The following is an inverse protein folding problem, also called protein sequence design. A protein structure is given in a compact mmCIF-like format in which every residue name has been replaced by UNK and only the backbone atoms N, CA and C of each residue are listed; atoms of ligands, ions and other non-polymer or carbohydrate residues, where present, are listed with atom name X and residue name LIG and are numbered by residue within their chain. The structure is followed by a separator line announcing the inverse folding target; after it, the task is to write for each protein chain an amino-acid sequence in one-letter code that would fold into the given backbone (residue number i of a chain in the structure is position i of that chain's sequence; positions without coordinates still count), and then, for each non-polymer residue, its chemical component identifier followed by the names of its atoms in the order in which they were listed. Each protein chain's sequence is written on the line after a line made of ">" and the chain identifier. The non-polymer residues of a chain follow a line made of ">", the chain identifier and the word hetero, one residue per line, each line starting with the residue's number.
data_IF_583028335614
#
_entry.id   IF_583028335614
#
_cell.length_a   1.000
_cell.length_b   1.000
_cell.length_c   1.000
_cell.angle_alpha   90.00
_cell.angle_beta   90.00
_cell.angle_gamma   90.00
#
_symmetry.space_group_name_H-M   'P 1'
#
loop_
_entity.id
_entity.type
_entity.pdbx_description
1 polymer ?
#
# COMPACT_ATOMS: atom_id res chain seq x y z
N UNK A 1 -28.54 30.16 64.73
CA UNK A 1 -29.93 30.31 64.65
C UNK A 1 -30.16 29.24 63.55
N UNK A 2 -30.64 28.05 63.86
CA UNK A 2 -30.80 27.11 62.74
C UNK A 2 -29.89 26.40 62.02
N UNK A 3 -29.67 24.95 62.51
CA UNK A 3 -30.00 23.53 62.18
C UNK A 3 -30.11 23.54 60.48
N UNK A 4 -30.14 22.07 60.40
CA UNK A 4 -29.36 21.01 60.62
C UNK A 4 -29.50 19.78 59.28
N UNK A 5 -28.75 18.77 59.27
CA UNK A 5 -28.93 17.96 58.11
C UNK A 5 -28.77 17.58 56.86
N UNK A 6 -27.19 16.90 56.65
CA UNK A 6 -27.11 15.67 55.81
C UNK A 6 -28.02 15.29 54.69
N UNK A 7 -27.18 14.74 53.87
CA UNK A 7 -27.14 13.43 52.50
C UNK A 7 -28.08 13.88 51.53
N UNK A 8 -26.85 13.53 50.49
CA UNK A 8 -27.59 12.65 49.17
C UNK A 8 -27.38 13.44 47.86
N UNK A 9 -26.79 12.42 46.85
CA UNK A 9 -26.44 12.40 45.82
C UNK A 9 -27.50 11.98 44.58
N UNK A 10 -27.21 12.92 43.36
CA UNK A 10 -27.77 12.23 42.18
C UNK A 10 -29.04 12.69 42.06
N UNK A 11 -29.44 13.69 41.38
CA UNK A 11 -30.44 13.97 40.06
C UNK A 11 -29.83 15.01 38.78
N UNK A 12 -30.08 14.74 37.67
CA UNK A 12 -31.05 13.63 36.68
C UNK A 12 -30.76 14.34 35.32
N UNK A 13 -30.27 13.27 34.27
CA UNK A 13 -30.50 13.61 32.92
C UNK A 13 -30.58 14.77 31.74
N UNK A 14 -29.67 14.69 31.35
CA UNK A 14 -29.63 15.42 29.71
C UNK A 14 -29.27 13.75 28.94
N UNK A 15 -30.14 13.77 27.66
CA UNK A 15 -30.49 12.56 27.44
C UNK A 15 -29.60 12.52 25.96
N UNK A 16 -28.47 11.31 25.87
CA UNK A 16 -27.87 10.50 25.21
C UNK A 16 -28.70 9.84 23.93
N UNK A 17 -28.95 9.79 22.74
CA UNK A 17 -30.06 9.58 21.78
C UNK A 17 -29.85 8.14 21.91
N UNK A 18 -30.79 7.51 22.02
CA UNK A 18 -31.17 5.74 22.55
C UNK A 18 -30.51 5.07 21.45
N UNK A 19 -30.00 4.15 22.00
CA UNK A 19 -29.82 2.78 21.99
C UNK A 19 -30.71 1.85 21.02
N UNK A 20 -30.72 1.40 19.79
CA UNK A 20 -31.68 0.22 19.67
C UNK A 20 -30.88 -0.89 19.70
N UNK A 21 -31.99 -1.56 20.86
CA UNK A 21 -31.20 -2.78 21.86
C UNK A 21 -31.75 -3.76 20.42
N UNK A 22 -31.17 -4.11 19.37
CA UNK A 22 -31.28 -5.95 19.12
C UNK A 22 -30.72 -6.69 20.21
N UNK A 23 -31.98 -7.54 20.61
CA UNK A 23 -30.96 -8.77 21.25
C UNK A 23 -30.53 -9.82 20.86
N UNK A 24 -28.98 -9.77 19.98
CA UNK A 24 -27.76 -10.45 20.53
C UNK A 24 -26.45 -10.03 20.87
N UNK A 25 -26.01 -10.05 21.58
CA UNK A 25 -24.50 -9.07 22.05
C UNK A 25 -23.74 -9.36 21.70
N UNK A 26 -23.40 -9.27 20.47
CA UNK A 26 -22.30 -9.16 19.22
C UNK A 26 -22.24 -7.85 19.25
N UNK A 27 -21.25 -6.99 19.71
CA UNK A 27 -20.54 -5.87 19.59
C UNK A 27 -19.97 -5.61 17.76
N UNK A 28 -20.48 -5.19 17.35
CA UNK A 28 -20.35 -5.02 15.71
C UNK A 28 -18.76 -4.49 15.50
N UNK A 29 -17.87 -5.52 15.86
CA UNK A 29 -16.69 -4.91 15.30
C UNK A 29 -16.41 -4.24 14.02
N UNK A 30 -15.76 -3.50 13.48
CA UNK A 30 -15.87 -2.44 12.26
C UNK A 30 -15.55 -3.65 11.62
N UNK A 31 -16.06 -4.05 10.39
CA UNK A 31 -16.00 -4.80 8.95
C UNK A 31 -14.83 -4.57 8.55
N UNK A 32 -13.96 -5.72 9.04
CA UNK A 32 -12.70 -5.96 8.39
C UNK A 32 -12.80 -5.91 7.35
N UNK A 33 -12.57 -5.36 6.17
CA UNK A 33 -12.71 -4.71 4.77
C UNK A 33 -11.82 -6.17 4.75
N UNK A 34 -12.55 -7.52 3.54
CA UNK A 34 -11.79 -8.14 2.92
C UNK A 34 -10.66 -8.27 2.44
N UNK A 35 -9.49 -8.94 1.96
CA UNK A 35 -8.37 -8.61 0.88
C UNK A 35 -9.62 -8.18 -0.54
N UNK A 36 -10.37 -9.36 -0.64
CA UNK A 36 -11.16 -9.54 -1.94
C UNK A 36 -11.72 -8.00 -2.18
N UNK A 37 -12.58 -7.71 -0.99
CA UNK A 37 -13.14 -6.25 -1.23
C UNK A 37 -11.99 -5.06 -1.25
N UNK A 38 -10.48 -5.06 -0.67
CA UNK A 38 -9.31 -4.18 -0.70
C UNK A 38 -9.23 -4.26 -2.94
N UNK A 39 -9.09 -5.30 -2.99
CA UNK A 39 -8.70 -5.74 -4.38
C UNK A 39 -9.94 -5.37 -5.37
N UNK A 40 -10.88 -5.66 -5.24
CA UNK A 40 -12.08 -4.97 -6.07
C UNK A 40 -12.43 -3.45 -5.97
N UNK A 41 -11.97 -2.77 -4.84
CA UNK A 41 -11.86 -1.16 -4.81
C UNK A 41 -10.89 -0.69 -5.13
N UNK A 42 -9.54 -1.31 -5.67
CA UNK A 42 -8.70 -1.01 -6.41
C UNK A 42 -8.52 -0.81 -7.83
N UNK A 43 -9.64 -2.20 -8.32
CA UNK A 43 -9.55 -2.33 -9.46
C UNK A 43 -10.66 -1.24 -10.30
N UNK A 44 -11.31 -1.02 -9.46
CA UNK A 44 -12.51 0.42 -9.84
C UNK A 44 -11.62 1.79 -9.80
N UNK A 45 -10.71 1.90 -8.57
CA UNK A 45 -10.64 3.32 -8.36
C UNK A 45 -9.61 3.57 -10.01
N UNK A 46 -8.60 2.67 -10.07
CA UNK A 46 -7.59 2.31 -11.27
C UNK A 46 -8.53 2.34 -12.46
N UNK A 47 -9.64 2.03 -12.69
CA UNK A 47 -10.57 2.08 -13.86
C UNK A 47 -10.97 4.00 -14.02
N UNK A 48 -11.48 4.29 -12.95
CA UNK A 48 -11.79 5.26 -12.73
C UNK A 48 -11.09 6.51 -13.11
N UNK A 49 -9.75 6.09 -12.82
CA UNK A 49 -8.53 6.99 -12.85
C UNK A 49 -7.75 7.25 -13.95
N UNK A 50 -7.88 5.80 -14.81
CA UNK A 50 -7.67 5.96 -16.45
C UNK A 50 -8.77 6.69 -17.31
N UNK A 51 -10.21 6.60 -16.78
CA UNK A 51 -10.79 7.95 -17.36
C UNK A 51 -10.80 9.31 -17.46
N UNK A 52 -10.30 9.46 -15.98
CA UNK A 52 -9.72 10.83 -15.44
C UNK A 52 -8.53 11.33 -16.77
N UNK A 53 -7.74 10.28 -16.55
CA UNK A 53 -6.36 10.89 -17.24
C UNK A 53 -6.65 10.74 -18.82
N UNK A 54 -7.53 9.85 -19.57
CA UNK A 54 -7.85 9.90 -20.63
C UNK A 54 -8.62 11.28 -21.21
N UNK A 55 -9.28 11.94 -19.91
CA UNK A 55 -9.90 13.03 -20.36
C UNK A 55 -8.92 14.74 -19.36
N UNK A 56 -7.75 14.16 -19.81
CA UNK A 56 -7.00 15.22 -19.68
C UNK A 56 -7.55 15.98 -17.89
N UNK A 57 -7.54 15.07 -16.87
CA UNK A 57 -8.03 15.93 -15.86
C UNK A 57 -6.26 15.20 -15.07
N UNK A 58 -6.17 16.66 -14.40
CA UNK A 58 -4.75 16.52 -13.94
C UNK A 58 -5.10 16.22 -12.47
N UNK A 59 -3.99 14.90 -12.67
CA UNK A 59 -3.85 14.25 -11.06
C UNK A 59 -3.32 15.49 -10.40
N UNK A 60 -3.22 15.55 -8.87
CA UNK A 60 -1.69 15.63 -8.13
C UNK A 60 -0.97 14.85 -7.43
N UNK A 61 0.05 15.44 -6.90
CA UNK A 61 1.33 14.23 -6.27
C UNK A 61 1.07 12.99 -5.64
N UNK A 62 -0.25 13.32 -4.42
CA UNK A 62 -0.42 12.41 -3.80
C UNK A 62 -1.53 11.20 -4.59
N UNK A 63 -2.21 11.88 -5.40
CA UNK A 63 -3.31 11.11 -6.42
C UNK A 63 -2.38 10.22 -7.14
N UNK A 64 -1.25 10.38 -7.65
CA UNK A 64 -0.52 10.02 -8.74
C UNK A 64 0.34 8.62 -7.66
N UNK A 65 0.73 9.08 -6.57
CA UNK A 65 1.52 8.19 -5.32
C UNK A 65 0.33 7.16 -5.63
N UNK A 66 -0.75 7.14 -5.14
CA UNK A 66 -1.89 6.28 -4.67
C UNK A 66 -2.18 5.45 -5.72
N UNK A 67 -2.50 6.33 -7.02
CA UNK A 67 -2.25 5.42 -8.39
C UNK A 67 -1.42 4.00 -8.33
N UNK A 68 -0.20 4.49 -8.47
CA UNK A 68 1.12 3.68 -8.29
C UNK A 68 1.08 2.44 -7.19
N UNK A 69 0.33 3.11 -6.29
CA UNK A 69 0.44 1.78 -5.23
C UNK A 69 -0.65 0.78 -5.66
N UNK A 70 -1.68 1.33 -5.90
CA UNK A 70 -2.55 0.57 -6.04
C UNK A 70 -2.41 -0.51 -7.51
N UNK A 71 -1.42 0.16 -8.31
CA UNK A 71 -1.04 -0.79 -9.77
C UNK A 71 -0.06 -1.70 -9.47
N UNK A 72 1.02 -1.25 -8.95
CA UNK A 72 1.56 -2.11 -7.85
C UNK A 72 1.48 -3.34 -6.95
N UNK A 73 -0.07 -2.93 -6.36
CA UNK A 73 -0.47 -4.06 -5.86
C UNK A 73 -1.37 -5.22 -6.69
N UNK A 74 -1.93 -4.49 -7.97
CA UNK A 74 -2.38 -5.71 -8.60
C UNK A 74 -1.63 -6.38 -9.50
N UNK A 75 -0.58 -5.51 -9.92
CA UNK A 75 1.03 -6.27 -11.08
C UNK A 75 0.71 -7.04 -9.75
N UNK A 76 1.43 -7.43 -8.72
CA UNK A 76 2.49 -8.10 -7.45
C UNK A 76 1.34 -9.68 -7.61
N UNK A 77 -0.18 -8.89 -6.91
CA UNK A 77 -1.59 -10.44 -6.98
C UNK A 77 -0.97 -10.86 -8.44
N UNK A 78 -1.40 -10.65 -9.89
CA UNK A 78 -1.29 -11.44 -10.61
C UNK A 78 -0.07 -12.61 -11.20
N UNK A 79 0.89 -11.78 -10.66
CA UNK A 79 1.94 -12.71 -10.23
C UNK A 79 2.03 -13.65 -9.46
N UNK A 80 0.79 -14.05 -8.87
CA UNK A 80 0.84 -14.86 -7.59
C UNK A 80 1.57 -14.55 -6.30
N UNK A 81 1.78 -13.35 -6.00
CA UNK A 81 1.75 -12.76 -4.86
C UNK A 81 0.48 -12.57 -4.46
N UNK A 82 0.85 -12.83 -2.89
CA UNK A 82 -0.02 -11.92 -1.41
C UNK A 82 0.47 -10.15 -0.80
N UNK A 83 -0.38 -9.73 -1.19
CA UNK A 83 0.08 -8.47 -0.26
C UNK A 83 -0.05 -8.44 1.42
N UNK A 84 1.06 -8.57 1.86
CA UNK A 84 1.07 -8.39 3.19
C UNK A 84 1.20 -6.91 4.13
N UNK A 85 1.63 -6.16 3.61
CA UNK A 85 2.08 -4.87 4.00
C UNK A 85 0.17 -3.85 4.26
N UNK A 86 0.93 -2.99 4.92
CA UNK A 86 -0.67 -2.20 5.91
C UNK A 86 -0.20 -1.39 6.36
N UNK A 87 -1.41 0.02 5.89
CA UNK A 87 -2.35 -0.50 5.18
C UNK A 87 -2.39 -0.43 3.99
N UNK A 88 -3.24 -1.01 2.77
CA UNK A 88 -2.96 -1.10 1.74
C UNK A 88 -4.07 0.30 1.09
N UNK A 89 -3.70 0.70 0.30
CA UNK A 89 -4.29 1.99 -0.75
C UNK A 89 -5.48 1.32 -1.39
N UNK A 90 -6.16 2.33 -0.98
CA UNK A 90 -7.82 1.83 -1.61
C UNK A 90 -8.25 2.82 -2.67
N UNK A 91 -8.43 4.09 -2.23
CA UNK A 91 -8.92 5.44 -3.15
C UNK A 91 -7.64 6.19 -3.55
N UNK A 92 -7.88 7.31 -3.96
CA UNK A 92 -7.08 8.18 -4.93
C UNK A 92 -7.10 9.34 -3.89
N UNK A 93 -7.77 8.98 -2.85
CA UNK A 93 -7.78 9.93 -1.58
C UNK A 93 -7.19 9.99 -0.38
N UNK A 94 -6.86 8.32 -0.42
CA UNK A 94 -5.96 8.22 0.88
C UNK A 94 -4.90 8.98 1.16
N UNK A 95 -4.89 8.86 2.71
CA UNK A 95 -3.75 9.33 3.40
C UNK A 95 -2.94 8.44 3.64
N UNK A 96 -1.75 8.12 2.89
CA UNK A 96 -0.21 7.96 2.61
C UNK A 96 0.29 8.29 3.96
N UNK A 97 0.82 7.41 4.85
CA UNK A 97 1.86 7.77 5.52
C UNK A 97 3.31 7.85 4.93
N UNK A 98 4.30 8.14 5.81
CA UNK A 98 5.66 8.04 5.07
C UNK A 98 6.09 6.68 5.30
N UNK A 99 6.05 5.63 4.21
CA UNK A 99 6.88 4.22 4.46
C UNK A 99 7.34 3.14 3.29
N UNK A 100 7.52 2.10 3.47
CA UNK A 100 7.65 1.05 2.25
C UNK A 100 5.60 1.26 2.14
N UNK A 101 5.81 1.36 0.34
CA UNK A 101 4.67 1.48 -0.46
C UNK A 101 4.02 0.21 -0.23
N UNK A 102 4.64 -1.30 -0.82
CA UNK A 102 4.06 -2.63 -0.56
C UNK A 102 5.32 -3.36 -0.43
N UNK A 103 4.57 -4.53 0.28
CA UNK A 103 5.60 -5.93 0.68
C UNK A 103 4.52 -7.06 0.20
N UNK A 104 5.26 -8.17 -0.62
CA UNK A 104 4.78 -9.00 -0.77
C UNK A 104 5.09 -10.28 -0.60
N UNK A 105 4.52 -11.60 -0.36
CA UNK A 105 5.12 -12.78 -0.16
C UNK A 105 4.34 -14.18 -0.99
N UNK A 106 5.50 -14.40 -1.75
CA UNK A 106 4.62 -15.86 -2.90
C UNK A 106 5.44 -16.92 -2.07
N UNK A 107 4.81 -18.37 -1.44
CA UNK A 107 5.35 -19.37 -1.30
C UNK A 107 5.26 -20.44 -2.62
N UNK A 108 6.25 -20.85 -3.18
CA UNK A 108 7.03 -21.72 -3.67
C UNK A 108 6.19 -23.26 -3.67
N UNK A 109 6.29 -24.25 -4.86
CA UNK A 109 5.58 -25.46 -4.76
C UNK A 109 6.41 -26.34 -3.89
N UNK A 110 8.03 -26.38 -3.27
CA UNK A 110 8.33 -26.66 -2.76
C UNK A 110 8.55 -26.40 -1.00
N UNK A 111 8.08 -25.05 -1.06
CA UNK A 111 7.62 -24.83 0.17
C UNK A 111 8.50 -23.65 1.09
N UNK A 112 9.54 -23.41 -0.31
CA UNK A 112 10.32 -21.78 0.26
C UNK A 112 8.85 -20.83 -0.24
N UNK A 113 9.58 -19.42 0.48
CA UNK A 113 9.02 -18.43 0.94
C UNK A 113 10.19 -17.40 -0.15
N UNK A 114 9.37 -16.57 -1.19
CA UNK A 114 9.81 -15.27 -1.92
C UNK A 114 8.85 -13.92 -1.17
N UNK A 115 10.14 -12.80 -1.31
CA UNK A 115 9.08 -12.26 -0.46
C UNK A 115 10.01 -10.70 -1.69
N UNK A 116 8.83 -9.83 -1.77
CA UNK A 116 9.13 -8.03 -2.81
C UNK A 116 9.25 -7.05 -1.43
N UNK A 117 9.92 -6.15 -1.50
CA UNK A 117 9.59 -4.48 -0.95
C UNK A 117 9.65 -4.09 -1.47
N UNK A 118 8.86 -3.45 -2.32
CA UNK A 118 8.36 -2.46 -3.14
C UNK A 118 8.40 -0.78 -2.93
N UNK A 119 8.56 0.00 -4.10
CA UNK A 119 8.25 0.93 -3.71
C UNK A 119 7.76 1.73 -4.91
N UNK A 120 6.40 2.44 -5.36
CA UNK A 120 5.64 2.99 -6.15
C UNK A 120 6.23 4.23 -6.76
N UNK A 121 6.75 4.47 -8.26
CA UNK A 121 7.08 5.83 -8.33
C UNK A 121 6.07 6.08 -9.75
N UNK A 122 5.57 7.30 -9.89
CA UNK A 122 4.94 7.67 -11.11
C UNK A 122 5.51 8.79 -12.09
N UNK A 123 5.74 8.63 -13.53
CA UNK A 123 6.35 9.49 -14.10
C UNK A 123 7.61 10.05 -14.37
N UNK A 124 7.81 10.57 -13.63
CA UNK A 124 9.33 11.41 -13.36
C UNK A 124 9.39 11.21 -11.49
N UNK A 125 8.59 10.77 -10.71
CA UNK A 125 9.05 10.36 -9.28
C UNK A 125 10.46 9.62 -9.60
N UNK A 126 11.15 9.50 -8.18
CA UNK A 126 12.33 8.85 -7.76
C UNK A 126 12.63 8.44 -6.72
N UNK A 127 13.25 7.57 -6.02
CA UNK A 127 13.38 7.34 -4.82
C UNK A 127 14.41 8.60 -4.01
N UNK A 128 14.18 9.45 -3.28
CA UNK A 128 14.93 10.23 -2.02
C UNK A 128 15.93 9.40 -1.51
N UNK A 129 16.72 10.62 -1.87
CA UNK A 129 18.51 10.22 -0.77
C UNK A 129 18.77 11.49 -0.26
N UNK A 130 19.25 10.93 1.21
CA UNK A 130 19.88 12.03 2.19
C UNK A 130 18.64 12.56 3.08
N UNK A 131 17.59 11.29 3.44
CA UNK A 131 16.84 11.32 4.30
C UNK A 131 17.33 11.76 5.45
N UNK A 132 16.12 12.72 6.46
CA UNK A 132 16.70 13.46 7.84
C UNK A 132 17.02 12.05 9.08
N UNK A 133 17.13 10.69 8.65
CA UNK A 133 17.37 10.53 9.57
C UNK A 133 18.55 9.41 9.62
N UNK A 134 19.11 10.18 8.38
CA UNK A 134 20.74 9.62 7.56
C UNK A 134 20.31 8.53 6.74
N UNK A 135 19.18 7.79 6.33
CA UNK A 135 19.46 6.68 5.12
C UNK A 135 18.87 7.19 3.33
N UNK A 136 19.22 6.72 2.42
CA UNK A 136 18.63 6.61 1.60
C UNK A 136 17.38 5.68 1.47
N UNK A 137 15.71 6.02 0.45
CA UNK A 137 14.55 5.04 0.41
C UNK A 137 15.56 4.16 -0.46
N UNK A 138 14.58 3.08 0.22
CA UNK A 138 14.64 1.70 -0.01
C UNK A 138 16.29 1.14 0.47
N UNK A 139 17.14 1.32 1.10
CA UNK A 139 18.77 1.33 1.63
C UNK A 139 18.27 0.08 2.80
N UNK A 140 19.13 -0.70 2.71
CA UNK A 140 19.11 -1.75 4.22
C UNK A 140 18.14 -0.94 5.52
N UNK A 141 19.29 -0.37 5.65
CA UNK A 141 18.95 0.61 6.86
C UNK A 141 17.59 1.20 6.84
N UNK A 142 17.34 1.87 5.46
CA UNK A 142 16.18 2.75 5.58
C UNK A 142 14.71 1.26 5.86
N UNK A 143 15.01 -0.16 5.09
CA UNK A 143 13.71 -0.85 5.11
C UNK A 143 13.97 -1.66 6.85
N UNK A 144 14.96 -1.61 7.08
CA UNK A 144 14.73 -1.99 8.58
C UNK A 144 14.12 -1.28 9.48
N UNK A 145 13.97 -0.33 9.39
CA UNK A 145 13.72 0.89 10.36
C UNK A 145 12.26 0.70 9.89
N UNK A 146 11.53 0.44 9.10
CA UNK A 146 9.96 0.44 8.68
C UNK A 146 9.31 -0.64 8.38
N UNK A 147 10.57 -1.37 7.91
CA UNK A 147 9.12 -3.18 8.23
C UNK A 147 8.51 -3.59 8.78
N UNK A 148 8.89 -2.90 10.37
CA UNK A 148 8.10 -3.27 11.58
C UNK A 148 6.62 -2.60 11.71
N UNK A 149 6.65 -1.60 10.68
CA UNK A 149 5.39 -0.62 10.96
C UNK A 149 4.55 -1.17 9.07
N UNK A 150 5.16 -1.45 8.67
CA UNK A 150 4.39 -2.34 7.44
C UNK A 150 3.87 -3.19 7.26
N UNK A 151 4.38 -4.60 8.09
CA UNK A 151 4.41 -5.85 7.66
C UNK A 151 3.58 -6.62 9.25
N UNK A 152 4.41 -5.66 10.44
CA UNK A 152 3.78 -5.53 11.90
C UNK A 152 5.46 -6.77 12.02
N UNK A 153 5.40 -6.70 13.37
CA UNK A 153 7.11 -7.37 14.00
C UNK A 153 7.07 -8.40 13.42
N UNK A 154 6.20 -9.69 13.89
CA UNK A 154 5.94 -11.56 13.29
C UNK A 154 6.77 -11.48 11.90
N UNK A 155 6.13 -10.86 10.96
CA UNK A 155 5.97 -10.95 9.56
C UNK A 155 7.65 -10.62 9.35
N UNK A 156 8.00 -9.33 10.08
CA UNK A 156 9.03 -8.58 9.39
C UNK A 156 10.33 -9.42 9.93
N UNK A 157 10.22 -10.29 11.00
CA UNK A 157 11.07 -11.11 11.85
C UNK A 157 11.36 -12.23 11.04
N UNK A 158 10.07 -12.66 10.21
CA UNK A 158 10.12 -14.57 9.49
C UNK A 158 10.81 -13.19 7.86
N UNK A 159 10.55 -12.57 7.16
CA UNK A 159 11.46 -11.73 6.15
C UNK A 159 12.99 -11.55 6.61
N UNK A 160 13.34 -11.51 7.50
CA UNK A 160 14.70 -10.94 8.02
C UNK A 160 15.13 -12.98 7.92
N UNK A 161 14.65 -13.66 8.59
CA UNK A 161 15.08 -14.96 9.04
C UNK A 161 15.42 -15.22 7.47
N UNK A 162 14.11 -15.41 6.51
CA UNK A 162 14.87 -15.40 5.54
C UNK A 162 15.50 -15.16 4.64
N UNK A 163 15.73 -13.70 4.45
CA UNK A 163 17.36 -12.99 3.99
C UNK A 163 18.49 -13.19 4.53
N UNK A 164 18.50 -13.89 6.20
CA UNK A 164 19.59 -14.39 6.25
C UNK A 164 20.20 -15.95 6.00
N UNK A 165 18.76 -16.61 5.82
CA UNK A 165 19.11 -18.10 5.08
C UNK A 165 19.73 -17.96 3.62
N UNK A 166 18.61 -17.38 2.63
CA UNK A 166 18.81 -16.93 1.48
C UNK A 166 18.57 -15.23 1.08
N UNK A 167 19.66 -14.60 0.98
CA UNK A 167 19.84 -13.27 0.29
C UNK A 167 19.04 -13.28 -0.98
N UNK A 168 18.81 -13.96 -1.69
CA UNK A 168 18.01 -14.00 -2.73
C UNK A 168 16.74 -14.16 -2.29
N UNK A 169 16.20 -14.73 -1.53
CA UNK A 169 14.56 -14.80 -0.86
C UNK A 169 13.76 -13.46 -0.90
N UNK A 170 14.48 -12.14 -0.69
CA UNK A 170 14.17 -11.06 -0.38
C UNK A 170 14.18 -10.17 -1.73
N UNK A 171 13.82 -9.80 -2.57
CA UNK A 171 13.96 -8.41 -3.31
C UNK A 171 13.67 -7.11 -2.92
N UNK A 172 14.00 -6.31 -3.65
CA UNK A 172 14.15 -5.27 -3.12
C UNK A 172 13.71 -4.06 -4.77
N UNK A 173 12.69 -3.27 -4.74
CA UNK A 173 11.94 -2.95 -6.49
C UNK A 173 11.52 -1.52 -6.26
N UNK A 174 11.46 -0.78 -7.35
CA UNK A 174 10.85 -0.27 -7.82
C UNK A 174 9.70 -0.26 -8.98
N UNK A 175 8.64 -0.30 -8.65
CA UNK A 175 7.41 -0.39 -9.78
C UNK A 175 7.59 1.03 -10.20
N UNK A 176 7.33 1.31 -11.42
CA UNK A 176 7.72 2.84 -11.62
C UNK A 176 6.54 2.10 -13.24
N UNK A 177 5.12 3.59 -12.97
CA UNK A 177 4.06 3.41 -13.91
C UNK A 177 4.66 4.60 -14.28
N UNK A 178 4.41 4.96 -15.91
CA UNK A 178 4.28 6.07 -16.71
C UNK A 178 3.24 6.02 -18.03
N UNK A 179 2.80 7.19 -17.92
CA UNK A 179 1.63 7.45 -18.70
C UNK A 179 1.34 8.89 -19.49
N UNK A 180 2.93 9.64 -19.47
CA UNK A 180 2.93 10.71 -19.78
C UNK A 180 3.27 10.89 -21.51
N UNK A 181 1.89 11.64 -21.59
CA UNK A 181 1.82 12.11 -23.62
C UNK A 181 1.87 11.03 -24.16
N UNK A 182 0.97 9.75 -24.01
CA UNK A 182 1.27 8.93 -24.98
C UNK A 182 1.01 9.03 -26.37
N UNK A 183 2.08 9.31 -27.06
CA UNK A 183 1.92 9.70 -28.89
C UNK A 183 0.84 8.59 -29.47
N UNK A 184 0.56 7.63 -28.54
CA UNK A 184 -0.42 6.37 -28.94
C UNK A 184 -1.18 5.95 -28.10
N UNK A 185 -1.58 6.68 -26.83
CA UNK A 185 -2.59 6.49 -26.10
C UNK A 185 -2.24 5.26 -25.03
N UNK A 186 -0.83 4.58 -25.36
CA UNK A 186 -0.76 3.58 -24.33
C UNK A 186 0.20 4.02 -23.22
N UNK A 187 0.21 3.50 -21.81
CA UNK A 187 0.78 3.51 -20.54
C UNK A 187 1.83 2.82 -20.07
N UNK A 188 2.23 2.46 -19.46
CA UNK A 188 3.35 1.09 -19.24
C UNK A 188 3.96 1.31 -17.79
N UNK A 189 4.06 -0.01 -17.16
CA UNK A 189 4.60 -0.54 -16.07
C UNK A 189 6.24 -1.03 -16.30
N UNK A 190 7.16 -0.26 -15.37
CA UNK A 190 8.06 -1.16 -15.58
C UNK A 190 8.86 -1.68 -14.16
N UNK A 191 9.39 -2.46 -13.61
CA UNK A 191 10.33 -2.96 -12.73
C UNK A 191 11.92 -2.74 -12.44
N UNK A 192 12.62 -2.22 -11.70
CA UNK A 192 14.07 -2.20 -11.90
C UNK A 192 14.51 -2.71 -10.00
N UNK A 193 15.54 -3.09 -10.26
CA UNK A 193 15.98 -3.45 -8.68
C UNK A 193 16.70 -2.59 -7.91
N UNK A 194 17.04 -2.74 -6.36
CA UNK A 194 17.46 -1.47 -5.82
C UNK A 194 18.44 -2.53 -4.52
N UNK A 195 19.77 -1.66 -4.71
CA UNK A 195 20.90 -2.53 -4.04
C UNK A 195 20.45 -1.91 -2.72
N UNK A 196 21.33 -2.31 -1.92
CA UNK A 196 21.58 -2.20 -0.59
C UNK A 196 21.75 -0.87 -0.08
N UNK A 197 22.25 0.01 -0.59
CA UNK A 197 22.48 1.14 -0.43
C UNK A 197 21.33 2.28 -1.28
N UNK A 198 20.14 1.82 -1.25
CA UNK A 198 19.21 1.91 -1.89
C UNK A 198 19.36 2.62 -3.04
N UNK A 199 20.62 2.18 -3.90
CA UNK A 199 20.39 3.13 -5.41
C UNK A 199 19.83 2.17 -6.13
N UNK A 200 19.11 2.39 -7.00
CA UNK A 200 17.97 1.95 -7.72
C UNK A 200 18.82 1.20 -8.92
N UNK A 201 19.10 0.33 -10.08
CA UNK A 201 19.67 -0.08 -11.20
C UNK A 201 18.91 0.45 -12.17
N UNK A 202 19.64 0.77 -13.06
CA UNK A 202 19.72 1.80 -14.70
C UNK A 202 18.62 1.00 -15.72
N UNK A 203 18.79 -1.16 -15.28
CA UNK A 203 18.07 -1.47 -16.23
C UNK A 203 17.03 -1.62 -15.55
N UNK A 204 15.86 -1.51 -16.72
CA UNK A 204 14.27 -1.78 -15.70
C UNK A 204 13.63 -2.74 -17.12
N UNK A 205 12.92 -3.85 -16.60
CA UNK A 205 11.60 -4.76 -17.43
C UNK A 205 10.31 -4.25 -17.22
N UNK A 206 10.10 -3.90 -18.55
CA UNK A 206 8.86 -3.50 -19.02
C UNK A 206 8.08 -5.14 -18.36
N UNK A 207 6.62 -4.53 -17.26
CA UNK A 207 6.38 -5.99 -16.95
C UNK A 207 4.47 -5.94 -17.12
N UNK A 208 4.30 -4.47 -17.59
CA UNK A 208 2.45 -4.44 -18.31
C UNK A 208 2.90 -3.07 -19.41
N UNK A 209 1.82 -3.13 -20.39
CA UNK A 209 1.30 -1.69 -20.98
C UNK A 209 -0.34 -1.80 -20.12
N UNK A 210 -0.68 -0.89 -21.05
CA UNK A 210 -2.19 -0.46 -20.59
C UNK A 210 -2.88 0.18 -22.22
N UNK A 211 -3.96 0.54 -21.94
CA UNK A 211 -4.49 0.99 -23.11
C UNK A 211 -5.38 2.61 -22.14
N UNK A 212 -6.30 2.82 -23.09
CA UNK A 212 -6.94 4.39 -22.31
C UNK A 212 -7.23 4.10 -21.58
N UNK A 213 -8.16 2.77 -21.44
CA UNK A 213 -9.24 2.33 -20.62
C UNK A 213 -8.54 2.24 -19.29
N UNK A 214 -7.38 1.95 -19.09
CA UNK A 214 -6.60 0.85 -17.94
C UNK A 214 -6.38 -0.64 -18.05
N UNK A 215 -7.17 -1.01 -19.45
CA UNK A 215 -6.61 -2.41 -19.55
C UNK A 215 -5.80 -2.83 -19.45
N UNK A 216 -5.08 -3.79 -19.24
CA UNK A 216 -4.16 -4.37 -19.61
C UNK A 216 -3.73 -4.82 -20.90
N UNK A 217 -3.11 -4.68 -21.97
CA UNK A 217 -2.85 -5.13 -23.26
C UNK A 217 -1.50 -5.89 -23.53
N UNK A 218 -1.52 -6.67 -23.29
CA UNK A 218 -0.62 -7.63 -23.36
C UNK A 218 0.61 -7.31 -24.30
N UNK A 219 1.80 -7.34 -23.76
CA UNK A 219 3.34 -7.50 -24.73
C UNK A 219 4.22 -7.72 -23.71
N UNK A 220 4.73 -8.71 -23.14
CA UNK A 220 6.37 -8.91 -23.11
C UNK A 220 7.13 -10.01 -23.85
#
# INVERSE_FOLDING_TARGET
>A
MFRDASENNIEKNKELPEEFVDDDGVESLPKEISIDEIDESQCREIKETFEKIANKIKLTDAEKGNLGEMLMDQYYISQGYVPIHSPRVTDLKHKSGQGIDGVYEKTDFDGSKEYVIADAKVNFSKLNKGLADGTNQMSDVWVEKRLDNAVGKEKADEIRDAYEDDSNSVSKVVYHFSYADSVNGKSKSDVSTVDSDGKQEKDSVVVQFFDINGNEIGEV
#
